data_IF_585666735718
#
_entry.id   IF_585666735718
#
_cell.length_a   1.000
_cell.length_b   1.000
_cell.length_c   1.000
_cell.angle_alpha   90.00
_cell.angle_beta   90.00
_cell.angle_gamma   90.00
#
_symmetry.space_group_name_H-M   'P 1'
#
loop_
_entity.id
_entity.type
_entity.pdbx_description
1 polymer ?
#
# COMPACT_ATOMS: atom_id res chain seq x y z
N UNK A 1 -33.97 57.36 -16.49
CA UNK A 1 -32.99 55.78 -16.35
C UNK A 1 -32.18 55.62 -16.52
N UNK A 2 -31.30 54.99 -15.10
CA UNK A 2 -30.26 55.17 -15.50
C UNK A 2 -30.00 53.63 -15.45
N UNK A 3 -28.81 53.13 -16.80
CA UNK A 3 -28.48 52.09 -17.14
C UNK A 3 -27.28 51.66 -15.65
N UNK A 4 -27.31 50.47 -15.15
CA UNK A 4 -26.75 50.03 -14.53
C UNK A 4 -25.89 48.64 -15.18
N UNK A 5 -24.71 49.17 -15.07
CA UNK A 5 -23.81 48.27 -15.85
C UNK A 5 -23.39 47.12 -14.88
N UNK A 6 -23.34 45.70 -15.30
CA UNK A 6 -23.11 44.86 -14.09
C UNK A 6 -21.45 44.49 -13.79
N UNK A 7 -20.51 44.87 -13.41
CA UNK A 7 -19.48 44.74 -12.99
C UNK A 7 -19.07 43.07 -13.13
N UNK A 8 -18.35 42.43 -13.96
CA UNK A 8 -17.99 41.00 -14.11
C UNK A 8 -16.89 40.75 -13.07
N UNK A 9 -17.39 40.51 -11.92
CA UNK A 9 -16.34 40.16 -11.13
C UNK A 9 -15.23 39.01 -11.63
N UNK A 10 -14.06 39.34 -12.12
CA UNK A 10 -13.22 38.72 -12.87
C UNK A 10 -13.04 37.78 -11.06
N UNK A 11 -13.26 36.35 -10.74
CA UNK A 11 -12.62 35.79 -9.87
C UNK A 11 -11.20 35.06 -11.01
N UNK A 12 -10.35 36.37 -10.44
CA UNK A 12 -8.97 35.77 -10.45
C UNK A 12 -8.74 34.03 -9.73
N UNK A 13 -8.34 33.56 -10.51
CA UNK A 13 -8.24 31.97 -10.16
C UNK A 13 -6.59 32.19 -9.90
N UNK A 14 -6.28 31.51 -8.67
CA UNK A 14 -4.85 31.61 -8.23
C UNK A 14 -4.61 30.40 -8.50
N UNK A 15 -3.30 30.68 -10.19
CA UNK A 15 -2.78 29.90 -10.42
C UNK A 15 -1.48 29.74 -9.60
N UNK A 16 -1.95 28.41 -8.50
CA UNK A 16 -1.24 27.66 -7.83
C UNK A 16 0.04 27.23 -8.72
N UNK A 17 1.26 27.93 -8.99
CA UNK A 17 2.25 27.60 -9.62
C UNK A 17 3.05 25.90 -8.47
N UNK A 18 3.05 25.15 -9.28
CA UNK A 18 3.37 23.99 -8.51
C UNK A 18 4.99 24.12 -7.68
N UNK A 19 4.73 24.57 -5.85
CA UNK A 19 5.65 24.06 -5.67
C UNK A 19 5.80 22.66 -4.91
N UNK A 20 6.62 22.13 -5.78
CA UNK A 20 6.77 20.70 -5.24
C UNK A 20 7.43 21.54 -3.28
N UNK A 21 6.54 21.16 -2.54
CA UNK A 21 6.54 21.78 -1.45
C UNK A 21 7.92 21.12 -0.62
N UNK A 22 9.00 21.60 -0.24
CA UNK A 22 10.01 21.41 0.37
C UNK A 22 10.52 22.28 1.23
N UNK A 23 10.37 21.65 2.83
CA UNK A 23 9.82 22.52 3.76
C UNK A 23 11.04 22.61 4.52
N UNK A 24 12.34 22.37 3.95
CA UNK A 24 13.97 23.10 4.01
C UNK A 24 14.71 23.04 2.65
N UNK A 25 16.08 22.84 2.83
CA UNK A 25 17.25 23.08 1.68
C UNK A 25 17.03 21.44 0.81
N UNK A 26 16.49 21.57 -0.13
CA UNK A 26 16.78 20.43 -1.11
C UNK A 26 17.81 19.67 -0.95
N UNK A 27 18.40 18.83 -1.03
CA UNK A 27 19.58 18.42 -0.72
C UNK A 27 19.74 16.69 -1.66
N UNK A 28 20.74 16.46 -2.39
CA UNK A 28 20.85 15.07 -3.53
C UNK A 28 21.98 13.85 -2.33
N UNK A 29 21.28 13.21 -2.21
CA UNK A 29 21.88 11.92 -1.07
C UNK A 29 21.80 10.42 -1.90
N UNK A 30 22.75 10.49 -2.55
CA UNK A 30 22.93 9.39 -3.56
C UNK A 30 21.54 9.03 -4.60
N UNK A 31 21.90 9.72 -5.56
CA UNK A 31 20.66 9.92 -6.05
C UNK A 31 19.21 10.80 -5.77
N UNK A 32 18.77 10.60 -4.55
CA UNK A 32 17.44 10.79 -3.93
C UNK A 32 17.35 12.00 -3.30
N UNK A 33 15.96 12.92 -3.59
CA UNK A 33 16.21 14.38 -2.97
C UNK A 33 15.73 14.25 -1.42
N UNK A 34 16.23 14.65 -1.14
CA UNK A 34 15.31 15.25 0.28
C UNK A 34 15.57 16.63 0.96
N UNK A 35 14.31 17.10 1.58
CA UNK A 35 13.96 18.15 2.13
C UNK A 35 13.87 18.51 3.56
N UNK A 36 13.01 18.42 4.17
CA UNK A 36 12.48 18.68 5.60
C UNK A 36 11.97 17.14 5.89
N UNK A 37 12.49 16.65 7.41
CA UNK A 37 11.66 15.64 8.00
C UNK A 37 10.56 16.38 8.62
N UNK A 38 9.23 15.72 8.27
CA UNK A 38 7.78 16.26 8.26
C UNK A 38 6.95 14.84 8.96
N UNK A 39 6.07 15.07 9.52
CA UNK A 39 5.26 14.34 10.35
C UNK A 39 3.77 13.87 9.55
N UNK A 40 3.48 14.90 8.46
CA UNK A 40 2.15 14.50 7.59
C UNK A 40 2.85 14.71 6.39
N UNK A 41 2.19 14.31 5.25
CA UNK A 41 2.17 14.61 3.83
C UNK A 41 0.97 14.74 3.34
N UNK A 42 0.22 16.08 2.30
CA UNK A 42 -1.18 15.57 1.97
C UNK A 42 -0.73 15.79 0.32
N UNK A 43 -1.34 14.58 -0.11
CA UNK A 43 -1.62 14.62 -1.71
C UNK A 43 -3.09 14.88 -2.34
N UNK A 44 -2.99 16.12 -3.12
CA UNK A 44 -4.34 16.95 -3.32
C UNK A 44 -4.54 16.35 -4.97
N UNK A 45 -5.51 16.49 -5.58
CA UNK A 45 -5.86 15.89 -7.20
C UNK A 45 -5.27 14.94 -7.21
N UNK A 46 -5.06 14.03 -6.75
CA UNK A 46 -4.53 12.51 -7.47
C UNK A 46 -5.81 11.80 -8.94
N UNK A 47 -7.01 12.81 -9.00
CA UNK A 47 -7.53 12.20 -10.06
C UNK A 47 -7.11 11.92 -11.41
N UNK A 48 -7.06 10.69 -12.09
CA UNK A 48 -6.90 10.46 -13.09
C UNK A 48 -8.71 10.64 -14.33
N UNK A 49 -8.03 11.84 -15.21
CA UNK A 49 -9.33 11.81 -16.47
C UNK A 49 -8.42 11.21 -17.80
N UNK A 50 -9.13 9.92 -18.05
CA UNK A 50 -8.30 9.33 -19.37
C UNK A 50 -7.75 8.18 -19.13
N UNK A 51 -8.21 6.91 -18.06
CA UNK A 51 -7.42 6.21 -18.20
C UNK A 51 -8.45 4.59 -17.83
N UNK A 52 -8.29 3.52 -18.26
CA UNK A 52 -9.26 2.46 -18.01
C UNK A 52 -9.82 2.36 -16.40
N UNK A 53 -9.37 3.00 -15.62
CA UNK A 53 -9.73 3.08 -13.96
C UNK A 53 -10.65 4.49 -14.13
N UNK A 54 -11.66 4.53 -13.77
CA UNK A 54 -12.64 5.97 -13.27
C UNK A 54 -13.01 5.95 -11.78
N UNK A 55 -13.07 7.42 -10.67
CA UNK A 55 -13.65 7.34 -10.19
C UNK A 55 -12.53 8.65 -9.18
N UNK A 56 -13.02 8.77 -8.55
CA UNK A 56 -12.04 9.95 -7.29
C UNK A 56 -10.83 9.67 -7.05
N UNK A 57 -10.19 9.14 -6.91
CA UNK A 57 -8.94 8.52 -6.23
C UNK A 57 -8.39 6.79 -7.57
N UNK A 58 -8.94 6.81 -8.60
CA UNK A 58 -8.64 5.61 -9.82
C UNK A 58 -7.34 6.02 -9.93
N UNK A 59 -6.11 4.71 -9.92
CA UNK A 59 -6.64 3.76 -9.93
C UNK A 59 -6.78 2.98 -8.02
N UNK A 60 -7.16 4.05 -7.17
CA UNK A 60 -6.35 4.15 -5.66
C UNK A 60 -8.43 3.64 -5.02
N UNK A 61 -8.85 3.58 -5.71
CA UNK A 61 -10.39 3.72 -5.38
C UNK A 61 -10.53 2.17 -5.72
N UNK A 62 -9.93 0.96 -6.20
CA UNK A 62 -9.64 -0.10 -6.48
C UNK A 62 -9.04 -0.81 -4.84
N UNK A 63 -9.55 -2.02 -5.28
CA UNK A 63 -8.93 -3.22 -4.30
C UNK A 63 -7.77 -3.08 -3.43
N UNK A 64 -7.24 -2.16 -3.00
CA UNK A 64 -5.63 -1.99 -2.45
C UNK A 64 -5.40 -3.29 -1.62
N UNK A 65 -4.19 -3.84 -1.84
CA UNK A 65 -3.30 -4.20 -1.18
C UNK A 65 -2.06 -3.95 -0.03
N UNK A 66 -1.93 -4.02 1.01
CA UNK A 66 -1.12 -3.68 1.82
C UNK A 66 0.19 -4.78 1.74
N UNK A 67 1.43 -4.19 1.63
CA UNK A 67 3.15 -4.53 1.98
C UNK A 67 4.07 -4.19 2.80
N UNK A 68 4.49 -5.16 3.30
CA UNK A 68 5.69 -4.40 4.30
C UNK A 68 6.92 -5.54 3.79
N UNK A 69 8.07 -4.84 3.41
CA UNK A 69 9.16 -5.18 3.52
C UNK A 69 10.15 -5.01 4.98
N UNK A 70 11.10 -5.38 5.32
CA UNK A 70 11.96 -5.70 5.76
C UNK A 70 13.26 -5.02 5.88
N UNK A 71 13.86 -4.77 6.68
CA UNK A 71 13.61 -5.04 8.36
C UNK A 71 12.99 -4.09 9.22
N UNK A 72 11.69 -4.90 9.64
CA UNK A 72 10.06 -4.49 9.95
C UNK A 72 9.58 -5.43 10.84
N UNK A 73 9.07 -4.38 11.95
CA UNK A 73 8.32 -4.96 13.21
C UNK A 73 7.17 -4.35 13.01
N UNK A 74 5.49 -5.12 12.44
CA UNK A 74 4.55 -4.54 12.73
C UNK A 74 3.89 -5.21 14.04
N UNK A 75 3.24 -4.06 14.92
CA UNK A 75 2.30 -4.87 16.19
C UNK A 75 0.92 -4.81 15.86
N UNK A 76 0.26 -3.34 15.14
CA UNK A 76 -1.64 -3.24 15.08
C UNK A 76 -1.55 -3.20 13.04
N UNK A 77 -2.12 -3.51 12.51
CA UNK A 77 -2.82 -2.97 11.48
C UNK A 77 -4.48 -3.06 11.33
N UNK A 78 -5.21 -1.46 11.31
CA UNK A 78 -6.05 -1.46 11.02
C UNK A 78 -6.92 -1.08 9.63
N UNK A 79 -8.34 -1.29 9.30
CA UNK A 79 -8.65 -0.64 8.06
C UNK A 79 -10.16 -0.12 8.19
N UNK A 80 -10.71 0.79 8.35
CA UNK A 80 -11.13 1.39 7.73
C UNK A 80 -12.16 2.26 6.62
N UNK A 81 -13.68 1.09 6.45
CA UNK A 81 -14.23 1.97 5.45
C UNK A 81 -15.22 2.79 5.78
N UNK A 82 -14.90 3.77 5.35
CA UNK A 82 -16.04 4.81 5.94
C UNK A 82 -16.93 4.97 4.53
N UNK A 83 -18.45 4.49 5.26
CA UNK A 83 -19.15 3.86 4.17
C UNK A 83 -20.03 5.16 3.32
N UNK A 84 -19.88 5.56 2.64
CA UNK A 84 -21.28 6.13 1.76
C UNK A 84 -22.57 5.67 2.63
N UNK A 85 -23.02 6.72 3.00
CA UNK A 85 -24.59 6.61 3.80
C UNK A 85 -25.34 5.09 2.49
N UNK A 86 -24.97 4.35 3.26
CA UNK A 86 -26.15 2.83 2.76
C UNK A 86 -27.35 3.09 3.56
N UNK A 87 -28.48 2.51 2.47
CA UNK A 87 -29.56 2.98 2.83
C UNK A 87 -29.79 1.03 3.18
N UNK A 88 -29.67 0.60 4.19
CA UNK A 88 -30.24 -0.30 4.69
C UNK A 88 -30.41 -1.37 3.58
N UNK A 89 -29.56 -2.18 3.86
CA UNK A 89 -30.81 -3.59 2.61
C UNK A 89 -31.37 -4.71 4.14
N UNK A 90 -32.59 -4.76 3.86
CA UNK A 90 -32.99 -5.90 4.74
C UNK A 90 -32.55 -7.23 4.47
N UNK A 91 -31.99 -7.76 5.54
CA UNK A 91 -32.08 -9.04 5.49
C UNK A 91 -33.14 -9.92 6.40
N UNK A 92 -33.24 -10.73 4.44
CA UNK A 92 -34.22 -11.71 4.58
C UNK A 92 -33.65 -13.02 4.58
N UNK A 93 -34.04 -13.57 5.53
CA UNK A 93 -33.27 -15.37 5.26
C UNK A 93 -33.82 -16.16 4.26
N UNK A 94 -32.93 -16.88 3.70
CA UNK A 94 -33.69 -17.87 2.76
C UNK A 94 -33.07 -19.20 2.93
N UNK A 95 -33.58 -20.06 2.95
CA UNK A 95 -33.64 -21.37 3.61
C UNK A 95 -32.43 -22.52 3.16
N UNK A 96 -32.23 -23.55 3.79
CA UNK A 96 -31.66 -24.74 3.91
C UNK A 96 -31.49 -25.23 2.40
N UNK A 97 -29.82 -26.00 2.17
CA UNK A 97 -29.88 -27.03 1.58
C UNK A 97 -28.68 -28.07 2.06
N UNK A 98 -28.85 -29.11 2.98
CA UNK A 98 -27.77 -29.90 3.08
C UNK A 98 -26.81 -30.71 1.96
N UNK A 99 -26.08 -31.44 1.35
CA UNK A 99 -26.01 -32.06 1.22
C UNK A 99 -24.07 -33.00 1.00
N UNK A 100 -23.79 -33.61 2.18
CA UNK A 100 -23.19 -34.65 1.88
C UNK A 100 -21.26 -34.60 2.06
N UNK A 101 -20.66 -34.55 2.66
CA UNK A 101 -19.33 -35.26 3.04
C UNK A 101 -19.29 -36.39 2.93
N UNK A 102 -17.93 -37.04 1.84
CA UNK A 102 -17.60 -38.27 1.74
C UNK A 102 -15.78 -37.72 1.57
N UNK A 103 -14.78 -38.26 2.68
CA UNK A 103 -13.63 -38.32 3.09
C UNK A 103 -12.69 -39.50 2.17
N UNK A 104 -11.60 -39.69 1.81
CA UNK A 104 -11.07 -40.60 1.78
C UNK A 104 -9.28 -39.93 1.77
N UNK A 105 -9.18 -40.62 3.32
CA UNK A 105 -7.36 -40.12 3.29
C UNK A 105 -6.72 -41.56 2.22
N UNK A 106 -5.47 -40.59 1.48
CA UNK A 106 -4.69 -41.89 0.89
C UNK A 106 -2.87 -41.32 1.53
N UNK A 107 -2.31 -41.72 2.26
CA UNK A 107 -1.16 -41.64 2.39
C UNK A 107 0.08 -42.15 1.28
N UNK A 108 0.84 -41.38 1.18
CA UNK A 108 2.29 -41.65 0.74
C UNK A 108 3.31 -40.17 0.09
N UNK A 109 4.26 -40.13 0.25
CA UNK A 109 4.94 -40.88 1.17
C UNK A 109 6.52 -40.17 1.34
N UNK A 110 7.60 -39.95 1.99
CA UNK A 110 8.87 -39.10 2.06
C UNK A 110 9.38 -39.34 1.32
N UNK A 111 9.74 -37.29 0.72
CA UNK A 111 11.21 -37.52 -0.11
C UNK A 111 12.16 -36.18 0.10
N UNK A 112 12.65 -36.16 1.19
CA UNK A 112 14.01 -35.30 0.99
C UNK A 112 14.06 -33.56 1.24
N UNK A 113 14.43 -32.89 2.33
CA UNK A 113 14.85 -32.03 2.70
C UNK A 113 15.79 -31.49 1.62
N UNK A 114 15.52 -31.27 0.21
CA UNK A 114 16.89 -30.23 -0.28
C UNK A 114 16.95 -28.70 0.13
N UNK A 115 17.89 -28.68 0.78
CA UNK A 115 18.52 -26.91 1.16
C UNK A 115 18.29 -26.21 -0.04
N UNK A 116 16.90 -25.14 -0.19
CA UNK A 116 16.78 -24.79 -1.15
C UNK A 116 18.02 -23.74 -1.60
N UNK A 117 17.83 -23.53 -2.74
CA UNK A 117 18.91 -22.69 -3.33
C UNK A 117 18.15 -21.42 -3.17
N UNK A 118 18.85 -20.56 -2.97
CA UNK A 118 17.87 -18.64 -3.04
C UNK A 118 17.30 -19.02 -4.55
N UNK A 119 16.03 -18.27 -4.53
CA UNK A 119 15.45 -18.12 -5.48
C UNK A 119 15.25 -17.20 -6.47
N UNK A 120 15.90 -17.14 -7.62
CA UNK A 120 16.19 -15.52 -8.27
C UNK A 120 14.83 -15.46 -9.29
N UNK A 121 14.38 -14.00 -8.87
CA UNK A 121 13.34 -12.96 -9.28
C UNK A 121 14.40 -12.20 -10.97
N UNK A 122 14.19 -12.32 -11.90
CA UNK A 122 14.41 -11.28 -13.26
C UNK A 122 13.41 -10.26 -13.14
N UNK A 123 13.89 -9.17 -13.39
CA UNK A 123 12.91 -8.18 -13.86
C UNK A 123 13.45 -7.08 -14.59
N UNK A 124 12.41 -6.59 -15.59
CA UNK A 124 13.54 -4.92 -16.65
C UNK A 124 12.34 -3.92 -15.04
N UNK A 125 13.36 -3.30 -14.61
CA UNK A 125 13.28 -1.91 -13.83
C UNK A 125 13.86 -0.84 -14.43
N UNK A 126 12.82 0.31 -14.72
CA UNK A 126 13.23 1.56 -15.66
C UNK A 126 14.38 1.01 -17.08
N UNK A 127 13.64 0.15 -17.51
CA UNK A 127 14.74 -0.22 -18.50
C UNK A 127 15.76 -0.99 -18.40
N UNK A 128 16.50 -1.26 -17.23
CA UNK A 128 17.39 -2.52 -17.10
C UNK A 128 16.88 -3.43 -16.08
N UNK A 129 17.47 -4.49 -16.97
CA UNK A 129 17.49 -6.04 -16.63
C UNK A 129 17.97 -5.96 -14.85
N UNK A 130 17.47 -6.19 -13.90
CA UNK A 130 17.77 -6.31 -12.70
C UNK A 130 17.30 -7.99 -11.67
N UNK A 131 17.86 -8.79 -11.52
CA UNK A 131 17.87 -9.97 -10.36
C UNK A 131 18.28 -9.81 -9.36
N UNK A 132 17.13 -10.61 -8.59
CA UNK A 132 17.47 -10.62 -6.81
C UNK A 132 16.80 -11.56 -6.16
N UNK A 133 17.47 -12.35 -5.20
CA UNK A 133 16.68 -13.33 -4.38
C UNK A 133 15.16 -12.98 -3.83
N UNK A 134 14.30 -13.74 -4.44
CA UNK A 134 13.03 -13.57 -4.07
C UNK A 134 12.59 -13.63 -2.76
N UNK A 135 11.91 -12.80 -2.01
CA UNK A 135 11.10 -12.78 -0.49
C UNK A 135 10.11 -13.17 -0.44
N UNK A 136 9.15 -14.06 -1.05
CA UNK A 136 7.71 -14.31 -1.34
C UNK A 136 7.74 -15.50 -1.46
N UNK A 137 6.84 -16.37 -0.19
CA UNK A 137 6.98 -17.93 0.03
C UNK A 137 6.31 -18.83 -1.04
N UNK A 138 5.70 -18.42 -2.47
CA UNK A 138 5.21 -19.12 -3.33
C UNK A 138 5.91 -20.43 -3.25
N UNK A 139 4.82 -21.76 -3.58
CA UNK A 139 5.81 -23.10 -3.37
C UNK A 139 5.97 -23.66 -2.20
N UNK A 140 5.87 -22.73 -1.23
CA UNK A 140 6.38 -23.43 0.27
C UNK A 140 4.92 -23.50 1.00
N UNK A 141 4.33 -24.81 1.09
CA UNK A 141 3.37 -25.60 1.18
C UNK A 141 1.93 -24.60 0.54
N UNK A 142 1.69 -23.42 -0.07
CA UNK A 142 0.99 -23.02 -0.76
C UNK A 142 1.29 -21.86 -1.76
N UNK A 143 0.60 -21.64 -2.82
CA UNK A 143 0.87 -20.49 -3.78
C UNK A 143 1.88 -21.98 -4.97
N UNK A 144 2.32 -21.34 -6.21
CA UNK A 144 3.25 -22.03 -6.73
C UNK A 144 4.64 -21.05 -7.13
N UNK A 145 5.56 -21.81 -7.70
CA UNK A 145 6.42 -21.23 -8.13
C UNK A 145 6.87 -21.86 -9.86
N UNK A 146 7.47 -20.82 -10.03
CA UNK A 146 7.98 -21.40 -11.73
C UNK A 146 8.53 -20.29 -12.15
N UNK A 147 9.85 -20.84 -13.07
CA UNK A 147 11.09 -19.64 -13.52
C UNK A 147 10.81 -18.59 -14.57
N UNK A 148 9.67 -18.93 -14.50
CA UNK A 148 8.76 -18.04 -15.53
C UNK A 148 8.17 -16.95 -14.88
N UNK A 149 7.24 -16.85 -14.13
CA UNK A 149 6.39 -16.04 -13.39
C UNK A 149 7.35 -15.76 -11.81
N UNK A 150 7.79 -16.48 -11.28
CA UNK A 150 8.56 -16.77 -9.95
C UNK A 150 7.72 -17.11 -9.15
N UNK A 151 7.57 -16.57 -7.92
CA UNK A 151 6.86 -16.78 -6.49
C UNK A 151 5.21 -16.48 -6.78
N UNK A 152 4.11 -16.70 -6.69
CA UNK A 152 2.65 -16.38 -6.55
C UNK A 152 2.28 -15.97 -4.99
N UNK A 153 1.79 -15.57 -4.96
CA UNK A 153 1.16 -15.39 -3.86
C UNK A 153 0.97 -16.62 -2.65
N UNK A 154 1.15 -16.74 -1.06
CA UNK A 154 1.08 -17.96 -0.65
C UNK A 154 0.56 -17.36 0.43
N UNK A 155 0.47 -18.19 1.79
CA UNK A 155 0.05 -17.60 2.34
C UNK A 155 1.19 -17.68 3.82
N UNK A 156 1.36 -17.14 4.51
CA UNK A 156 2.69 -16.47 5.53
C UNK A 156 2.51 -17.43 6.70
N UNK A 157 3.73 -17.91 7.10
CA UNK A 157 3.78 -18.47 8.30
C UNK A 157 3.77 -17.82 9.74
N UNK A 158 3.39 -18.41 11.06
CA UNK A 158 3.13 -17.22 12.21
C UNK A 158 4.73 -16.45 12.20
N UNK A 159 5.42 -17.13 12.13
CA UNK A 159 7.02 -16.30 12.54
C UNK A 159 7.31 -15.29 11.12
N UNK A 160 6.61 -15.10 10.60
CA UNK A 160 7.24 -14.15 9.51
C UNK A 160 8.34 -14.59 8.28
N UNK A 161 8.31 -15.51 8.26
CA UNK A 161 9.72 -15.72 7.67
C UNK A 161 9.54 -17.36 6.71
N UNK A 162 8.68 -17.40 6.21
CA UNK A 162 8.22 -19.06 5.21
C UNK A 162 6.99 -18.80 4.78
N UNK A 163 6.73 -19.70 4.12
CA UNK A 163 5.12 -19.88 3.48
C UNK A 163 4.50 -21.18 4.67
N UNK A 164 2.93 -21.33 4.42
CA UNK A 164 2.27 -22.00 5.32
C UNK A 164 1.01 -23.22 4.07
N UNK A 165 1.09 -23.83 4.35
CA UNK A 165 -0.63 -24.49 3.88
C UNK A 165 -1.66 -23.86 4.26
N UNK A 166 -2.41 -22.85 5.21
CA UNK A 166 -3.14 -22.62 5.46
C UNK A 166 -3.12 -21.08 6.11
N UNK A 167 -4.02 -20.12 5.95
CA UNK A 167 -3.64 -18.65 7.15
C UNK A 167 -3.24 -19.08 8.46
N UNK A 168 -2.34 -18.08 8.71
CA UNK A 168 -2.09 -18.40 10.02
C UNK A 168 -2.42 -17.07 10.72
N UNK A 169 -2.11 -16.80 12.30
CA UNK A 169 -2.30 -15.20 12.69
C UNK A 169 -0.62 -15.11 13.01
N UNK A 170 0.18 -14.12 12.57
CA UNK A 170 1.35 -13.50 12.68
C UNK A 170 1.65 -13.17 13.88
N UNK A 171 2.69 -13.78 14.38
CA UNK A 171 2.67 -13.24 15.83
C UNK A 171 3.95 -11.40 15.75
N UNK A 172 4.07 -11.38 16.75
CA UNK A 172 4.80 -10.08 17.05
C UNK A 172 6.27 -10.52 16.84
N UNK A 173 6.81 -10.12 15.53
CA UNK A 173 8.21 -11.21 15.06
C UNK A 173 8.63 -9.84 14.06
N UNK A 174 9.81 -9.67 13.63
CA UNK A 174 10.58 -9.48 13.36
C UNK A 174 11.07 -9.35 11.98
N UNK A 175 10.65 -8.71 10.97
CA UNK A 175 10.79 -9.48 9.48
C UNK A 175 12.17 -8.85 8.95
N UNK A 176 13.33 -9.35 8.64
CA UNK A 176 14.50 -9.16 8.45
C UNK A 176 14.83 -8.60 6.93
N UNK A 177 15.92 -8.03 6.73
CA UNK A 177 16.01 -7.59 5.13
C UNK A 177 15.69 -8.23 3.94
N UNK A 178 15.08 -8.15 2.69
CA UNK A 178 14.19 -8.62 1.85
C UNK A 178 13.51 -9.89 1.87
N UNK A 179 12.91 -9.50 3.04
CA UNK A 179 11.58 -10.41 2.96
C UNK A 179 10.22 -9.53 3.35
N UNK A 180 9.38 -10.12 2.66
CA UNK A 180 8.31 -9.33 2.13
C UNK A 180 6.89 -10.19 2.61
N UNK A 181 5.64 -9.32 2.97
CA UNK A 181 4.58 -10.10 3.06
C UNK A 181 3.43 -8.96 2.53
N UNK A 182 2.44 -9.54 2.13
CA UNK A 182 1.09 -8.95 1.61
C UNK A 182 -0.08 -8.92 2.85
N UNK A 183 -1.00 -8.20 3.24
CA UNK A 183 -1.93 -8.20 3.74
C UNK A 183 -3.18 -7.99 2.88
N UNK A 184 -4.15 -8.64 3.11
CA UNK A 184 -5.91 -9.02 1.82
C UNK A 184 -7.04 -8.88 2.93
N UNK A 185 -7.83 -8.68 2.67
CA UNK A 185 -9.10 -8.86 3.51
C UNK A 185 -9.37 -10.41 3.85
N UNK A 186 -9.93 -10.98 4.89
CA UNK A 186 -10.41 -11.99 4.54
C UNK A 186 -11.56 -12.73 3.84
N UNK A 187 -11.90 -11.66 2.78
CA UNK A 187 -13.09 -12.20 1.70
C UNK A 187 -12.18 -13.00 0.44
N UNK A 188 -12.80 -13.98 0.10
CA UNK A 188 -11.95 -14.81 -0.66
C UNK A 188 -12.44 -14.24 -2.18
N UNK A 189 -11.46 -14.20 -3.09
CA UNK A 189 -12.01 -13.39 -4.23
C UNK A 189 -13.19 -14.49 -5.19
N UNK A 190 -13.84 -13.32 -5.63
CA UNK A 190 -14.70 -13.64 -6.69
C UNK A 190 -14.22 -13.24 -8.24
N UNK A 191 -15.75 -13.42 -9.10
CA UNK A 191 -15.07 -12.65 -10.26
C UNK A 191 -14.87 -11.03 -10.47
N UNK A 192 -15.05 -10.43 -9.33
CA UNK A 192 -14.83 -8.95 -9.08
C UNK A 192 -13.33 -8.75 -8.84
N UNK A 193 -12.81 -9.57 -8.48
CA UNK A 193 -11.49 -9.73 -8.72
C UNK A 193 -10.19 -10.08 -9.99
N UNK A 194 -10.96 -10.18 -10.91
CA UNK A 194 -10.67 -10.67 -11.88
C UNK A 194 -9.41 -12.07 -12.18
N UNK A 195 -8.57 -11.96 -13.22
CA UNK A 195 -7.69 -13.12 -12.87
C UNK A 195 -6.66 -13.20 -11.59
N UNK A 196 -6.33 -14.07 -10.90
CA UNK A 196 -5.43 -14.51 -10.22
C UNK A 196 -4.73 -15.93 -10.71
N UNK A 197 -3.87 -15.76 -10.46
CA UNK A 197 -2.20 -17.07 -11.14
C UNK A 197 -2.72 -18.27 -9.95
N UNK A 198 -3.10 -18.27 -8.72
CA UNK A 198 -3.30 -19.25 -7.75
C UNK A 198 -4.88 -18.57 -7.21
N UNK A 199 -6.25 -18.80 -7.31
CA UNK A 199 -7.10 -18.90 -6.85
C UNK A 199 -7.67 -19.17 -5.58
N UNK A 200 -7.03 -20.83 -5.01
CA UNK A 200 -7.23 -21.27 -3.80
C UNK A 200 -6.84 -20.50 -2.56
N UNK A 201 -5.60 -19.32 -3.22
CA UNK A 201 -5.18 -17.77 -2.22
C UNK A 201 -5.11 -16.81 -2.16
N UNK A 202 -6.02 -16.51 -3.27
CA UNK A 202 -6.90 -14.75 -3.73
C UNK A 202 -7.78 -14.59 -2.77
N UNK A 203 -7.67 -13.58 -2.19
CA UNK A 203 -8.28 -12.78 -1.33
C UNK A 203 -8.28 -11.36 -2.36
N UNK A 204 -9.64 -10.51 -1.50
CA UNK A 204 -10.43 -9.07 -1.91
C UNK A 204 -9.08 -8.40 -1.08
N UNK A 205 -8.85 -7.04 -1.66
CA UNK A 205 -7.79 -6.27 -1.28
C UNK A 205 -9.13 -4.99 -0.65
N UNK A 206 -8.61 -3.85 0.16
CA UNK A 206 -9.56 -2.97 0.71
C UNK A 206 -10.13 -1.88 -0.23
N UNK A 207 -11.05 -2.01 -0.97
CA UNK A 207 -11.81 -1.01 -1.66
C UNK A 207 -12.77 0.07 -1.21
N UNK A 208 -13.09 0.95 -2.26
CA UNK A 208 -13.62 2.12 -1.86
C UNK A 208 -13.28 3.45 -1.69
N UNK A 209 -13.35 4.46 -2.29
CA UNK A 209 -12.75 6.19 -2.33
C UNK A 209 -12.32 5.98 -0.80
N UNK A 210 -13.39 5.87 0.01
CA UNK A 210 -12.72 6.28 0.99
C UNK A 210 -12.41 5.63 2.54
N UNK A 211 -11.83 5.31 2.34
CA UNK A 211 -11.02 4.27 3.15
C UNK A 211 -9.46 4.52 4.38
N UNK A 212 -9.48 4.46 5.44
CA UNK A 212 -7.80 4.43 6.24
C UNK A 212 -7.59 3.07 6.63
N UNK A 213 -6.57 3.43 6.32
CA UNK A 213 -5.08 2.24 7.20
C UNK A 213 -4.54 2.88 7.94
N UNK A 214 -4.71 2.16 9.26
CA UNK A 214 -3.98 2.24 10.41
C UNK A 214 -2.82 1.54 10.52
N UNK A 215 -1.77 1.97 11.05
CA UNK A 215 -0.37 0.88 11.56
C UNK A 215 0.30 1.31 13.02
N UNK A 216 0.80 0.56 13.54
CA UNK A 216 1.42 0.77 14.36
C UNK A 216 3.28 -0.01 14.32
N UNK A 217 4.18 0.33 14.22
CA UNK A 217 5.30 -0.09 13.64
C UNK A 217 6.40 0.42 13.98
N UNK A 218 7.40 -0.32 13.54
CA UNK A 218 9.20 0.38 13.86
C UNK A 218 9.81 -0.30 12.89
N UNK A 219 10.97 0.47 12.23
CA UNK A 219 11.45 0.15 11.05
C UNK A 219 13.31 0.04 11.60
N UNK A 220 13.44 -1.03 12.13
CA UNK A 220 14.73 -1.08 13.07
C UNK A 220 15.80 -0.67 11.61
N UNK A 221 17.30 -0.75 12.14
CA UNK A 221 18.24 -0.65 11.56
C UNK A 221 18.82 -2.42 11.19
N UNK A 222 19.28 -3.08 10.89
CA UNK A 222 19.81 -4.36 10.81
C UNK A 222 21.06 -4.65 10.01
N UNK A 223 21.68 -3.07 9.44
CA UNK A 223 22.89 -3.20 8.91
C UNK A 223 23.16 -3.95 7.81
N UNK A 224 22.11 -4.52 7.07
CA UNK A 224 21.95 -5.69 5.80
C UNK A 224 22.45 -4.93 4.48
N UNK A 225 23.48 -4.86 3.89
CA UNK A 225 24.31 -4.23 2.73
C UNK A 225 23.69 -4.72 1.32
N UNK A 226 23.28 -6.11 1.53
CA UNK A 226 22.66 -6.45 0.48
C UNK A 226 21.56 -5.86 -0.81
N UNK A 227 21.35 -6.72 -1.82
CA UNK A 227 19.41 -6.57 -2.38
C UNK A 227 18.63 -6.11 -1.24
N UNK A 228 18.04 -5.09 -1.28
CA UNK A 228 16.96 -4.51 -0.25
C UNK A 228 17.49 -4.72 1.05
N UNK A 229 18.70 -4.75 1.38
CA UNK A 229 19.50 -4.77 2.60
C UNK A 229 19.22 -3.30 3.52
N UNK A 230 18.65 -3.42 4.74
CA UNK A 230 18.35 -2.23 5.36
C UNK A 230 17.43 -1.49 4.98
N UNK A 231 16.48 -1.95 4.08
CA UNK A 231 15.69 -0.80 3.04
C UNK A 231 14.17 -1.06 3.33
N UNK A 232 13.54 -1.11 4.68
CA UNK A 232 12.45 -1.41 5.09
C UNK A 232 11.27 -0.42 3.78
N UNK A 233 9.96 -1.01 3.83
CA UNK A 233 8.91 -0.32 3.23
C UNK A 233 7.79 -1.01 3.59
N UNK A 234 6.81 0.51 3.85
CA UNK A 234 5.49 0.07 3.78
C UNK A 234 4.83 0.94 2.74
N UNK A 235 3.67 -0.10 1.79
CA UNK A 235 3.39 0.43 0.30
C UNK A 235 1.91 -0.45 0.00
N UNK A 236 1.21 0.08 -0.53
CA UNK A 236 -0.16 -0.50 -0.86
C UNK A 236 -0.12 -0.22 -2.55
N UNK A 237 -0.44 -1.39 -3.15
CA UNK A 237 -0.89 -2.10 -4.60
C UNK A 237 -2.47 -2.33 -4.97
N UNK A 238 -2.73 -1.54 -6.04
CA UNK A 238 -3.63 -2.19 -6.54
C UNK A 238 -3.40 -4.06 -6.45
N UNK A 239 -4.75 -4.40 -5.68
CA UNK A 239 -3.95 -6.17 -5.23
C UNK A 239 -4.49 -7.14 -6.75
N UNK A 240 -5.13 -6.34 -7.81
CA UNK A 240 -4.44 -7.15 -9.32
C UNK A 240 -2.89 -7.27 -9.08
N UNK A 241 -2.66 -6.59 -9.23
CA UNK A 241 -0.62 -6.77 -8.89
C UNK A 241 0.22 -7.90 -8.44
N UNK A 242 -0.14 -8.12 -6.97
CA UNK A 242 0.48 -9.19 -6.05
C UNK A 242 -0.29 -10.47 -6.83
N UNK A 243 -1.60 -10.82 -7.43
CA UNK A 243 -2.68 -11.79 -7.58
C UNK A 243 -2.40 -12.51 -8.69
N UNK A 244 -1.35 -11.72 -9.74
CA UNK A 244 -0.75 -12.27 -10.53
C UNK A 244 1.06 -12.12 -10.74
N UNK A 245 1.24 -10.95 -10.73
CA UNK A 245 2.98 -10.89 -10.24
C UNK A 245 3.20 -9.21 -10.41
N UNK A 246 4.06 -9.30 -9.28
CA UNK A 246 4.23 -7.83 -8.72
C UNK A 246 5.12 -6.95 -9.43
N UNK A 247 6.47 -7.93 -10.13
CA UNK A 247 7.21 -6.45 -11.11
C UNK A 247 7.51 -7.28 -12.35
N UNK A 248 6.47 -7.68 -13.05
CA UNK A 248 6.65 -8.32 -14.30
C UNK A 248 5.78 -7.90 -15.75
N UNK A 249 5.67 -8.54 -16.67
CA UNK A 249 5.13 -8.11 -17.86
C UNK A 249 3.85 -8.55 -17.71
N UNK A 250 3.44 -8.83 -16.94
CA UNK A 250 1.85 -9.73 -17.20
C UNK A 250 1.43 -8.28 -15.63
N UNK A 251 2.25 -8.28 -15.40
CA UNK A 251 1.33 -7.12 -14.21
C UNK A 251 1.25 -5.73 -14.96
N UNK A 252 0.20 -5.41 -14.24
CA UNK A 252 -0.56 -4.42 -14.18
C UNK A 252 0.13 -2.70 -13.94
N UNK A 253 1.20 -3.50 -13.34
CA UNK A 253 1.57 -2.09 -12.43
C UNK A 253 2.84 -1.30 -13.53
N UNK A 254 3.26 -1.86 -14.79
CA UNK A 254 3.57 -0.97 -16.23
C UNK A 254 2.75 -0.27 -16.48
N UNK A 255 1.60 -0.81 -16.52
CA UNK A 255 -0.06 -0.19 -17.37
C UNK A 255 -0.82 0.48 -16.41
N UNK A 256 -0.27 0.99 -15.47
CA UNK A 256 -0.93 2.38 -14.12
C UNK A 256 -2.39 1.64 -13.54
N UNK A 257 -2.35 0.32 -12.71
CA UNK A 257 -2.53 0.15 -11.89
C UNK A 257 -2.38 0.42 -10.54
N UNK A 258 -1.28 0.80 -10.59
CA UNK A 258 -1.03 2.09 -9.23
C UNK A 258 -0.27 1.54 -7.99
N UNK A 259 0.87 1.96 -7.33
CA UNK A 259 1.42 2.07 -6.29
C UNK A 259 1.37 2.79 -5.40
N UNK A 260 1.08 2.96 -3.84
CA UNK A 260 1.58 4.19 -3.26
C UNK A 260 2.30 3.46 -1.84
N UNK A 261 4.02 4.38 -2.03
CA UNK A 261 4.94 4.18 -1.61
C UNK A 261 4.23 4.98 0.21
N UNK A 262 3.83 4.57 0.90
CA UNK A 262 3.77 5.14 2.18
C UNK A 262 4.70 5.56 3.28
N UNK A 263 5.38 4.68 3.38
CA UNK A 263 7.14 4.85 4.14
C UNK A 263 8.39 3.85 3.21
N UNK A 264 8.78 4.41 2.36
CA UNK A 264 10.17 3.62 1.93
C UNK A 264 11.09 4.22 1.95
N UNK A 265 12.30 3.17 2.60
CA UNK A 265 13.75 3.51 2.37
C UNK A 265 14.26 2.95 1.32
N UNK A 266 15.06 4.59 0.97
CA UNK A 266 15.77 4.51 -0.61
C UNK A 266 17.03 3.77 -0.82
N UNK A 267 18.04 4.05 0.22
CA UNK A 267 18.99 3.51 0.38
C UNK A 267 19.24 2.25 1.48
N UNK A 268 20.23 1.58 1.53
CA UNK A 268 20.39 0.46 2.74
C UNK A 268 21.12 1.58 4.14
N UNK A 269 20.31 1.46 5.26
CA UNK A 269 20.73 1.55 6.06
C UNK A 269 20.10 3.17 6.34
N UNK A 270 19.32 4.07 5.57
CA UNK A 270 18.53 5.29 5.82
C UNK A 270 18.46 5.08 6.61
N UNK A 271 18.03 7.14 7.20
CA UNK A 271 17.00 7.11 8.14
C UNK A 271 15.92 8.08 7.89
N UNK A 272 15.48 8.02 6.65
CA UNK A 272 14.84 8.83 5.96
C UNK A 272 13.60 7.87 4.84
N UNK A 273 12.57 8.13 5.18
CA UNK A 273 11.48 6.87 4.31
C UNK A 273 10.98 8.46 3.56
N UNK A 274 10.76 7.88 2.19
CA UNK A 274 9.71 8.78 1.03
C UNK A 274 8.57 8.05 1.28
N UNK A 275 7.60 9.26 0.48
CA UNK A 275 6.53 8.69 0.22
C UNK A 275 6.19 9.07 -1.50
N UNK A 276 5.93 8.08 -2.10
CA UNK A 276 5.69 8.05 -3.62
C UNK A 276 4.36 7.48 -4.19
N UNK A 277 3.75 8.05 -5.37
CA UNK A 277 2.80 7.52 -6.12
C UNK A 277 3.18 7.19 -6.84
N UNK A 278 3.05 5.91 -7.28
CA UNK A 278 3.30 5.51 -9.10
C UNK A 278 1.99 5.64 -9.64
N UNK A 279 1.58 6.01 -10.58
CA UNK A 279 0.51 6.01 -11.16
C UNK A 279 0.97 6.95 -12.41
N UNK A 280 0.24 6.56 -13.24
CA UNK A 280 0.51 7.32 -14.99
C UNK A 280 0.71 9.02 -14.19
N UNK A 281 0.07 9.62 -13.81
CA UNK A 281 0.57 10.87 -13.39
C UNK A 281 0.87 10.85 -11.78
N UNK A 282 2.17 10.03 -11.94
CA UNK A 282 2.49 9.95 -10.42
C UNK A 282 2.66 11.23 -9.65
N UNK A 283 3.10 10.55 -8.00
CA UNK A 283 3.11 12.33 -7.27
C UNK A 283 4.35 11.50 -6.57
N UNK A 284 4.80 12.82 -6.03
CA UNK A 284 5.90 12.37 -4.93
C UNK A 284 6.19 13.66 -4.02
N UNK A 285 7.00 13.57 -2.53
CA UNK A 285 7.34 14.81 -1.93
C UNK A 285 8.43 14.77 -1.80
N UNK A 286 9.41 15.65 -1.86
CA UNK A 286 10.68 15.73 -1.25
C UNK A 286 11.14 15.58 -0.04
N UNK A 287 10.02 15.79 0.75
CA UNK A 287 9.83 15.83 1.99
C UNK A 287 10.22 14.39 2.67
N UNK A 288 10.34 13.87 3.78
CA UNK A 288 10.80 12.88 4.14
C UNK A 288 10.09 12.39 5.63
N UNK A 289 9.45 11.30 5.96
CA UNK A 289 9.06 10.84 7.34
C UNK A 289 10.84 10.54 8.14
N UNK A 290 10.93 10.63 9.45
CA UNK A 290 12.03 9.84 9.89
C UNK A 290 11.53 8.68 10.24
N UNK A 291 12.54 7.69 9.37
CA UNK A 291 12.56 6.49 10.10
C UNK A 291 12.43 5.94 11.31
N UNK A 292 11.22 5.32 11.74
CA UNK A 292 11.03 4.72 13.25
C UNK A 292 12.01 3.48 13.59
N UNK A 293 12.98 4.04 14.05
CA UNK A 293 14.30 3.17 14.03
C UNK A 293 14.59 2.36 15.51
N UNK A 294 13.94 3.24 16.61
CA UNK A 294 14.15 3.06 18.12
C UNK A 294 12.27 2.45 19.16
N UNK A 295 12.30 3.67 17.75
CA UNK A 295 10.17 3.14 18.74
C UNK A 295 9.06 3.02 18.05
N UNK A 296 8.11 2.17 18.40
CA UNK A 296 7.13 2.13 17.24
C UNK A 296 6.17 3.64 17.55
N UNK A 297 6.00 4.01 15.93
CA UNK A 297 4.94 4.85 15.84
C UNK A 297 3.82 3.79 15.29
N UNK A 298 2.64 5.31 15.23
CA UNK A 298 1.49 5.08 14.73
C UNK A 298 1.00 5.76 13.75
N UNK A 299 0.91 5.15 12.87
CA UNK A 299 0.18 6.18 10.97
C UNK A 299 -0.61 5.70 10.70
N UNK A 300 -1.75 6.86 10.32
CA UNK A 300 -3.10 6.86 9.58
C UNK A 300 -2.79 7.05 7.83
N UNK A 301 -2.81 6.36 7.14
CA UNK A 301 -3.19 6.55 5.77
C UNK A 301 -4.56 6.80 5.30
N UNK A 302 -5.16 8.23 4.82
CA UNK A 302 -6.23 8.36 4.84
C UNK A 302 -6.55 8.54 3.31
N UNK A 303 -7.64 7.58 2.40
CA UNK A 303 -7.86 7.89 0.96
C UNK A 303 -9.07 8.83 1.41
N UNK A 304 -9.30 10.17 1.04
CA UNK A 304 -10.47 10.83 0.66
C UNK A 304 -11.15 10.94 -0.71
N UNK A 305 -12.19 10.20 -0.89
CA UNK A 305 -12.36 10.44 -2.68
C UNK A 305 -13.39 11.72 -2.48
N UNK A 306 -13.53 12.26 -1.55
CA UNK A 306 -14.92 14.14 -1.61
C UNK A 306 -13.75 14.65 -2.29
N UNK A 307 -12.65 14.35 -1.86
CA UNK A 307 -11.29 16.18 -2.22
C UNK A 307 -10.41 15.08 -3.14
N UNK A 308 -10.69 14.28 -3.76
CA UNK A 308 -9.62 13.10 -4.39
C UNK A 308 -7.85 13.29 -3.83
N UNK A 309 -7.97 13.38 -2.13
CA UNK A 309 -6.81 12.90 -1.70
C UNK A 309 -6.41 12.28 -1.15
N UNK A 310 -4.79 12.01 -0.99
CA UNK A 310 -4.33 11.00 0.46
C UNK A 310 -3.76 11.37 1.29
N UNK A 311 -4.15 11.55 2.28
CA UNK A 311 -3.03 12.25 3.80
C UNK A 311 -2.26 11.03 4.50
N UNK A 312 -1.24 11.26 4.51
CA UNK A 312 -0.26 10.34 5.46
C UNK A 312 -0.05 10.84 6.86
N UNK A 313 -0.10 10.69 7.93
CA UNK A 313 -0.03 11.36 9.12
C UNK A 313 0.58 10.70 10.34
N UNK A 314 1.62 10.67 10.99
CA UNK A 314 2.14 9.93 12.88
C UNK A 314 1.12 10.66 13.56
N UNK A 315 0.80 9.63 14.18
CA UNK A 315 -0.31 10.03 15.03
C UNK A 315 0.05 10.00 16.27
N UNK A 316 -0.06 10.24 17.82
CA UNK A 316 -0.03 10.56 18.63
C UNK A 316 0.31 9.25 19.34
N UNK A 317 0.94 9.29 20.27
CA UNK A 317 1.74 7.76 21.02
C UNK A 317 0.14 7.64 21.55
N UNK A 318 -0.64 7.92 22.74
CA UNK A 318 -1.77 7.20 22.70
C UNK A 318 -2.86 7.17 22.37
N UNK A 319 -2.96 7.83 20.84
CA UNK A 319 -4.37 7.31 19.76
C UNK A 319 -4.51 5.55 19.88
N UNK A 320 -6.11 5.45 20.07
CA UNK A 320 -6.49 4.15 20.50
C UNK A 320 -6.91 3.78 18.82
N UNK A 321 -6.14 2.62 18.85
CA UNK A 321 -6.48 2.10 17.20
C UNK A 321 -7.71 0.97 17.17
N UNK A 322 -8.48 0.86 18.28
CA UNK A 322 -9.39 -0.34 18.52
C UNK A 322 -10.59 0.09 18.25
N UNK A 323 -10.76 1.79 18.82
CA UNK A 323 -11.54 2.41 18.78
C UNK A 323 -12.12 2.88 17.43
N UNK A 324 -13.44 2.74 17.39
CA UNK A 324 -14.01 3.13 15.70
C UNK A 324 -13.71 4.59 15.69
N UNK A 325 -13.17 4.39 14.10
CA UNK A 325 -13.07 6.07 13.64
C UNK A 325 -13.91 6.53 13.28
N UNK A 326 -14.38 7.79 13.93
CA UNK A 326 -15.58 8.77 13.58
C UNK A 326 -15.03 9.57 12.01
N UNK A 327 -16.44 9.74 11.26
CA UNK A 327 -15.95 10.58 9.83
C UNK A 327 -15.70 11.92 10.18
N UNK A 328 -16.18 12.77 11.44
CA UNK A 328 -15.79 13.78 11.97
C UNK A 328 -14.22 14.00 12.31
N UNK A 329 -13.24 12.83 12.67
CA UNK A 329 -12.32 12.24 13.37
C UNK A 329 -11.46 12.20 11.85
N UNK A 330 -11.80 12.10 11.12
CA UNK A 330 -11.12 11.67 9.48
C UNK A 330 -11.12 12.95 8.73
N UNK A 331 -12.12 13.46 9.13
CA UNK A 331 -12.09 15.23 8.66
C UNK A 331 -11.42 15.89 9.43
N UNK A 332 -11.15 16.24 10.46
CA UNK A 332 -10.69 17.09 11.22
C UNK A 332 -9.07 16.36 11.25
N UNK A 333 -8.54 15.15 10.71
CA UNK A 333 -7.80 14.88 10.03
C UNK A 333 -7.40 15.44 8.89
N UNK A 334 -7.91 15.48 7.58
CA UNK A 334 -7.88 16.28 6.61
C UNK A 334 -7.59 17.59 6.74
N UNK A 335 -8.84 18.25 7.22
CA UNK A 335 -8.49 19.32 7.61
C UNK A 335 -7.23 20.03 8.02
N UNK A 336 -7.40 19.37 8.95
CA UNK A 336 -5.53 19.83 9.90
C UNK A 336 -4.21 19.84 8.78
N UNK A 337 -4.56 18.83 7.88
CA UNK A 337 -3.31 18.87 6.94
C UNK A 337 -3.79 20.07 6.02
N UNK A 338 -4.59 20.97 5.93
CA UNK A 338 -4.21 22.33 5.16
C UNK A 338 -4.02 23.24 5.60
N UNK A 339 -4.33 23.25 7.09
CA UNK A 339 -3.76 24.28 8.04
C UNK A 339 -2.60 23.91 8.73
N UNK A 340 -1.68 23.42 8.62
CA UNK A 340 -0.23 22.97 9.69
C UNK A 340 0.75 23.35 8.48
N UNK A 341 1.44 24.86 9.25
CA UNK A 341 2.79 25.69 9.09
C UNK A 341 3.74 24.32 8.68
N UNK A 342 3.23 23.36 8.49
CA UNK A 342 4.83 22.19 8.27
C UNK A 342 4.50 21.05 7.27
N UNK A 343 3.44 21.15 6.93
CA UNK A 343 2.76 19.69 5.45
C UNK A 343 3.47 20.30 4.46
N UNK A 344 3.43 19.11 3.75
CA UNK A 344 3.28 20.13 2.19
C UNK A 344 2.17 19.10 1.42
N UNK A 345 1.85 19.87 0.99
CA UNK A 345 0.49 19.51 -0.06
C UNK A 345 0.46 19.71 -1.70
N UNK A 346 0.87 18.70 -2.68
CA UNK A 346 0.80 18.20 -3.64
C UNK A 346 -0.10 18.33 -4.24
N UNK A 347 -0.55 19.35 -5.65
CA UNK A 347 -1.24 19.39 -6.58
C UNK A 347 -1.01 19.12 -7.60
N UNK A 348 -1.88 18.23 -8.31
CA UNK A 348 -1.61 17.84 -10.02
C UNK A 348 -1.28 18.63 -10.65
N UNK A 349 -0.25 18.33 -11.63
CA UNK A 349 -0.26 19.19 -12.98
C UNK A 349 -1.42 19.57 -13.98
N UNK A 350 -2.03 20.13 -14.31
CA UNK A 350 -2.84 19.96 -15.48
C UNK A 350 -1.38 19.64 -16.96
N UNK A 351 -1.59 18.84 -17.23
CA UNK A 351 -0.77 18.47 -18.71
C UNK A 351 -0.46 19.47 -19.60
#
# INVERSE_FOLDING_TARGET
MKFITPAILAAAGLVSALTQQCTGTALNEGGNWFCGAVKQILYEGLQEEDVPYSGPLAPLDEDLSVHVRGPFNLKEFAVYSLGSENKKRDNAPSPHAHARCHGHHHFHEQRKKKKKRADWVTATIDGKVVSWENSYCGGDDSGIFDNTWGNSLSYLNANGNGGSGSPKVLKDVYIPSNKEFAIFSADRCDESCGYSRVPEVAYKGFSGANKVFLFHFKMPLDGDRGFNGDMPALWALNARIPRTLQYGGCSCWTTSCGEVDIYEVLASGDTKCKSTFHLEKGAGSSDYFVRPVDKFIKVATVFDGRTSSVAIKELPDDFDLSSGLSDATVREWVESFVLAEKGSSLYQLPA
#
